data_IF_935727433641
#
_entry.id   IF_935727433641
#
_cell.length_a   1.000
_cell.length_b   1.000
_cell.length_c   1.000
_cell.angle_alpha   90.00
_cell.angle_beta   90.00
_cell.angle_gamma   90.00
#
_symmetry.space_group_name_H-M   'P 1'
#
loop_
_entity.id
_entity.type
_entity.pdbx_description
1 polymer ?
#
# COMPACT_ATOMS: atom_id res chain seq x y z
N UNK A 1 79.68 39.95 21.34
CA UNK A 1 79.44 39.41 20.44
C UNK A 1 78.79 38.48 20.47
N UNK A 2 77.50 38.15 19.71
CA UNK A 2 76.73 36.66 19.79
C UNK A 2 75.67 36.27 21.12
N UNK A 3 74.22 36.27 21.10
CA UNK A 3 73.90 35.48 19.95
C UNK A 3 72.73 35.28 20.69
N UNK A 4 71.55 35.83 19.99
CA UNK A 4 69.65 36.01 20.19
C UNK A 4 69.31 34.46 20.04
N UNK A 5 68.71 33.72 21.54
CA UNK A 5 68.03 33.28 21.19
C UNK A 5 66.32 33.18 21.35
N UNK A 6 65.44 33.08 20.72
CA UNK A 6 63.93 32.93 20.80
C UNK A 6 63.33 31.77 21.89
N UNK A 7 62.30 31.73 22.60
CA UNK A 7 61.64 31.06 23.02
C UNK A 7 60.14 31.90 23.69
N UNK A 8 59.23 31.06 22.49
CA UNK A 8 57.87 30.84 22.51
C UNK A 8 56.74 31.54 22.96
N UNK A 9 56.20 32.28 22.54
CA UNK A 9 54.64 32.13 22.87
C UNK A 9 53.41 31.30 23.20
N UNK A 10 52.93 31.23 24.19
CA UNK A 10 52.38 30.09 24.57
C UNK A 10 50.71 30.56 24.67
N UNK A 11 50.10 29.79 23.75
CA UNK A 11 48.94 29.82 23.09
C UNK A 11 47.96 29.62 24.37
N UNK A 12 46.31 30.31 24.27
CA UNK A 12 45.63 29.85 24.98
C UNK A 12 44.12 30.23 23.69
N UNK A 13 44.02 28.88 23.23
CA UNK A 13 43.07 28.66 21.97
C UNK A 13 41.78 27.96 22.48
N UNK A 14 40.77 28.99 22.55
CA UNK A 14 39.32 28.69 22.57
C UNK A 14 38.73 28.15 21.91
N UNK A 15 37.92 26.84 22.18
CA UNK A 15 37.46 25.65 21.40
C UNK A 15 36.28 26.53 21.35
N UNK A 16 35.63 26.88 20.19
CA UNK A 16 34.97 26.96 19.67
C UNK A 16 33.83 25.53 18.83
N UNK A 17 33.17 24.48 19.74
CA UNK A 17 32.44 23.56 19.09
C UNK A 17 31.64 24.48 18.04
N UNK A 18 32.12 23.84 16.71
CA UNK A 18 31.47 23.70 15.85
C UNK A 18 30.53 22.83 15.68
N UNK A 19 28.75 22.86 16.09
CA UNK A 19 27.88 21.93 15.71
C UNK A 19 27.54 21.41 13.96
N UNK A 20 27.92 20.90 13.25
CA UNK A 20 27.46 20.30 11.96
C UNK A 20 25.87 20.19 11.84
N UNK A 21 25.38 21.12 11.73
CA UNK A 21 23.84 20.65 11.09
C UNK A 21 23.96 20.13 9.57
N UNK A 22 23.82 18.93 9.50
CA UNK A 22 23.68 18.14 8.56
C UNK A 22 22.36 18.55 8.22
N UNK A 23 21.93 19.45 7.21
CA UNK A 23 21.13 19.52 6.06
C UNK A 23 20.77 18.68 5.32
N UNK A 24 19.53 18.10 4.80
CA UNK A 24 19.37 17.23 3.75
C UNK A 24 19.56 17.81 2.76
N UNK A 25 20.84 17.60 1.70
CA UNK A 25 20.73 17.81 0.13
C UNK A 25 21.17 17.61 -0.50
N UNK A 26 19.99 17.57 -1.41
CA UNK A 26 20.26 16.74 -2.89
C UNK A 26 21.84 16.39 -3.81
N UNK A 27 21.92 15.66 -4.47
CA UNK A 27 23.08 15.66 -5.23
C UNK A 27 23.05 14.18 -6.06
N UNK A 28 23.09 14.11 -7.53
CA UNK A 28 23.20 13.91 -8.72
C UNK A 28 24.87 13.14 -9.22
N UNK A 29 24.69 11.93 -10.08
CA UNK A 29 25.18 11.46 -10.74
C UNK A 29 26.87 11.32 -10.81
N UNK A 30 27.55 10.20 -11.05
CA UNK A 30 28.95 10.31 -11.39
C UNK A 30 28.99 8.59 -11.29
N UNK A 31 29.03 7.57 -12.28
CA UNK A 31 29.57 6.56 -12.61
C UNK A 31 30.72 6.15 -12.93
N UNK A 32 31.05 4.76 -12.55
CA UNK A 32 32.87 4.48 -13.24
C UNK A 32 32.68 3.05 -12.57
N UNK A 33 32.80 2.19 -13.49
CA UNK A 33 32.90 0.57 -13.53
C UNK A 33 34.34 0.93 -13.50
N UNK A 34 34.41 -0.01 -12.56
CA UNK A 34 35.79 -1.25 -12.71
C UNK A 34 36.02 -2.46 -12.01
N UNK A 35 36.60 -3.54 -12.63
CA UNK A 35 36.71 -4.97 -12.23
C UNK A 35 36.56 -5.86 -11.54
N UNK A 36 35.78 -7.02 -11.81
CA UNK A 36 35.74 -8.31 -12.59
C UNK A 36 37.13 -9.01 -11.41
N UNK A 37 36.17 -10.00 -10.36
CA UNK A 37 37.39 -10.32 -9.66
C UNK A 37 36.61 -12.28 -10.33
N UNK A 38 37.67 -12.98 -10.61
CA UNK A 38 37.05 -14.62 -11.40
C UNK A 38 37.16 -15.14 -10.01
N UNK A 39 36.32 -16.37 -9.99
CA UNK A 39 36.36 -17.18 -9.17
C UNK A 39 37.60 -18.49 -9.40
N UNK A 40 37.94 -19.16 -8.66
CA UNK A 40 38.82 -20.40 -8.21
C UNK A 40 37.74 -21.69 -7.87
N UNK A 41 38.13 -22.55 -8.44
CA UNK A 41 37.12 -23.70 -8.27
C UNK A 41 37.99 -24.72 -7.56
N UNK A 42 37.06 -25.82 -6.85
CA UNK A 42 37.56 -26.99 -6.94
C UNK A 42 38.31 -27.51 -5.17
N UNK A 43 38.31 -28.91 -4.48
CA UNK A 43 37.26 -30.02 -4.76
C UNK A 43 37.17 -30.96 -3.30
N UNK A 44 36.20 -31.62 -3.55
CA UNK A 44 36.01 -32.61 -2.88
C UNK A 44 35.04 -33.01 -1.72
N UNK A 45 33.25 -33.07 -1.90
CA UNK A 45 33.41 -34.49 -2.30
C UNK A 45 32.78 -35.49 -1.11
N UNK A 46 31.75 -36.16 -1.48
CA UNK A 46 31.15 -37.24 -1.28
C UNK A 46 29.66 -37.38 -1.25
N UNK A 47 29.03 -37.94 -2.57
CA UNK A 47 28.55 -39.23 -2.53
C UNK A 47 27.57 -39.34 -2.32
N UNK A 48 26.54 -40.39 -3.06
CA UNK A 48 26.18 -41.26 -3.94
C UNK A 48 24.45 -40.68 -4.70
N UNK A 49 24.03 -41.11 -5.55
CA UNK A 49 24.12 -42.34 -6.57
C UNK A 49 22.69 -42.83 -6.20
N UNK A 50 21.69 -42.34 -7.51
CA UNK A 50 20.61 -43.22 -7.73
C UNK A 50 19.00 -43.51 -7.08
N UNK A 51 18.44 -43.62 -7.97
CA UNK A 51 17.11 -44.38 -8.29
C UNK A 51 15.77 -44.62 -7.91
N UNK A 52 14.36 -43.82 -8.59
CA UNK A 52 13.42 -43.24 -8.47
C UNK A 52 12.27 -44.94 -8.25
N UNK A 53 11.22 -44.71 -8.12
CA UNK A 53 10.29 -46.00 -7.70
C UNK A 53 9.71 -45.60 -6.95
N UNK A 54 8.41 -44.64 -6.71
CA UNK A 54 7.47 -44.96 -5.38
C UNK A 54 6.55 -45.64 -6.67
N UNK A 55 6.07 -46.48 -5.30
CA UNK A 55 5.20 -48.02 -5.95
C UNK A 55 3.99 -47.14 -5.97
N UNK A 56 2.93 -48.13 -7.07
CA UNK A 56 1.63 -48.02 -6.76
C UNK A 56 0.86 -48.92 -5.91
N UNK A 57 0.63 -48.30 -4.30
CA UNK A 57 -0.80 -48.56 -4.07
C UNK A 57 -2.27 -48.54 -4.27
N UNK A 58 -2.87 -49.81 -4.95
CA UNK A 58 -4.38 -49.79 -5.65
C UNK A 58 -4.83 -50.33 -3.99
N UNK A 59 -5.17 -49.54 -3.91
CA UNK A 59 -6.59 -50.15 -2.84
C UNK A 59 -7.73 -49.52 -3.72
N UNK A 60 -8.75 -50.40 -4.18
CA UNK A 60 -9.48 -50.17 -4.59
C UNK A 60 -10.54 -50.36 -3.06
N UNK A 61 -11.74 -49.08 -3.11
CA UNK A 61 -12.45 -49.31 -1.99
C UNK A 61 -13.97 -48.28 -2.58
N UNK A 62 -14.68 -48.73 -3.25
CA UNK A 62 -16.45 -48.59 -3.36
C UNK A 62 -16.84 -47.96 -2.52
N UNK A 63 -17.51 -47.24 -1.56
CA UNK A 63 -18.40 -47.14 -0.73
C UNK A 63 -18.84 -45.87 -0.31
N UNK A 64 -20.17 -45.28 -0.83
CA UNK A 64 -20.71 -44.16 -0.61
C UNK A 64 -20.80 -43.27 0.92
N UNK A 65 -20.62 -41.95 1.05
CA UNK A 65 -20.86 -41.45 2.18
C UNK A 65 -20.91 -39.64 2.22
N UNK A 66 -22.11 -39.17 1.88
CA UNK A 66 -23.16 -38.03 1.97
C UNK A 66 -22.25 -37.43 3.27
N UNK A 67 -21.50 -35.91 3.33
CA UNK A 67 -21.23 -35.56 3.95
C UNK A 67 -20.20 -34.18 3.75
N UNK A 68 -20.47 -33.56 2.45
CA UNK A 68 -20.18 -32.47 2.43
C UNK A 68 -20.65 -31.25 3.61
N UNK A 69 -20.34 -30.55 4.59
CA UNK A 69 -20.32 -29.69 5.81
C UNK A 69 -19.88 -28.87 4.87
N UNK A 70 -20.76 -27.58 4.70
CA UNK A 70 -20.75 -26.51 3.95
C UNK A 70 -19.39 -25.98 4.16
N UNK A 71 -18.21 -26.02 3.49
CA UNK A 71 -17.20 -25.28 3.63
C UNK A 71 -17.30 -23.77 3.66
N UNK A 72 -17.01 -23.18 4.22
CA UNK A 72 -17.45 -21.64 4.60
C UNK A 72 -16.72 -21.01 3.19
N UNK A 73 -17.57 -19.99 2.53
CA UNK A 73 -16.78 -19.70 1.36
C UNK A 73 -15.25 -18.66 1.20
N UNK A 74 -14.56 -19.72 0.98
CA UNK A 74 -13.52 -19.83 1.17
C UNK A 74 -12.37 -18.55 0.55
N UNK A 75 -11.52 -17.69 0.80
CA UNK A 75 -10.94 -16.35 0.26
C UNK A 75 -9.29 -17.40 -0.12
N UNK A 76 -9.80 -18.29 -0.82
CA UNK A 76 -8.45 -19.30 -1.32
C UNK A 76 -8.78 -19.37 -2.79
N UNK A 77 -7.43 -20.03 -3.28
CA UNK A 77 -7.03 -19.87 -4.77
C UNK A 77 -8.56 -21.43 -5.72
N UNK A 78 -9.72 -21.35 -4.77
CA UNK A 78 -10.76 -22.51 -5.05
C UNK A 78 -10.98 -21.88 -6.61
N UNK A 79 -12.28 -23.33 -6.99
CA UNK A 79 -12.92 -23.03 -8.02
C UNK A 79 -13.71 -21.38 -8.42
N UNK A 80 -13.86 -20.67 -9.39
CA UNK A 80 -14.53 -19.67 -9.51
C UNK A 80 -16.44 -20.47 -9.82
N UNK A 81 -16.90 -21.66 -10.37
CA UNK A 81 -17.74 -22.35 -10.35
C UNK A 81 -18.91 -21.05 -11.11
N UNK A 82 -19.94 -21.19 -11.10
CA UNK A 82 -21.14 -20.27 -10.91
C UNK A 82 -20.86 -19.03 -10.77
N UNK A 83 -20.79 -18.08 -11.48
CA UNK A 83 -20.76 -16.88 -11.09
C UNK A 83 -21.83 -15.63 -10.86
N UNK A 84 -21.99 -15.10 -9.49
CA UNK A 84 -23.72 -14.31 -9.70
C UNK A 84 -23.54 -13.11 -9.18
N UNK A 85 -24.72 -12.10 -9.48
CA UNK A 85 -25.01 -10.54 -8.90
C UNK A 85 -25.11 -10.38 -7.86
N UNK A 86 -24.67 -10.05 -7.06
CA UNK A 86 -25.36 -9.52 -5.50
C UNK A 86 -25.04 -7.85 -5.17
N UNK A 87 -26.12 -7.55 -4.72
CA UNK A 87 -26.80 -6.28 -3.89
C UNK A 87 -25.33 -6.07 -2.41
N UNK A 88 -24.49 -5.46 -2.36
CA UNK A 88 -23.49 -5.73 -1.48
C UNK A 88 -23.89 -4.27 -0.79
N UNK A 89 -24.48 -3.80 0.73
CA UNK A 89 -24.54 -2.52 1.14
C UNK A 89 -23.65 -1.85 1.66
N UNK A 90 -23.24 -0.80 1.01
CA UNK A 90 -22.05 0.36 1.17
C UNK A 90 -21.38 0.42 -0.38
N UNK A 91 -21.52 -1.03 -1.42
CA UNK A 91 -21.00 -0.62 -2.40
C UNK A 91 -21.52 -1.20 -3.69
N UNK A 92 -22.68 -2.10 -3.53
CA UNK A 92 -23.52 -1.52 -5.07
C UNK A 92 -23.66 -3.42 -5.34
N UNK A 93 -24.10 -3.08 -6.72
CA UNK A 93 -23.90 -4.54 -7.67
C UNK A 93 -22.65 -5.02 -7.87
N UNK A 94 -22.41 -6.45 -6.98
CA UNK A 94 -21.11 -7.07 -7.08
C UNK A 94 -21.10 -8.56 -7.67
N UNK A 95 -20.06 -9.06 -8.52
CA UNK A 95 -19.92 -9.92 -8.93
C UNK A 95 -19.44 -10.83 -7.86
N UNK A 96 -19.83 -11.79 -7.36
CA UNK A 96 -19.45 -13.38 -7.07
C UNK A 96 -19.34 -14.43 -7.00
N UNK A 97 -18.20 -15.44 -6.90
CA UNK A 97 -18.36 -16.89 -6.93
C UNK A 97 -19.01 -17.91 -6.28
N UNK A 98 -19.31 -19.20 -6.94
CA UNK A 98 -20.07 -19.88 -6.17
C UNK A 98 -20.12 -19.89 -4.89
N UNK A 99 -18.83 -19.81 -3.88
CA UNK A 99 -18.88 -19.46 -2.37
C UNK A 99 -19.59 -18.41 -2.18
N UNK A 100 -20.37 -17.13 -3.02
CA UNK A 100 -20.24 -15.70 -2.47
C UNK A 100 -19.34 -15.13 -2.18
N UNK A 101 -17.90 -15.48 -2.61
CA UNK A 101 -17.00 -14.79 -2.17
C UNK A 101 -16.90 -13.53 -3.26
N UNK A 102 -16.87 -12.34 -2.58
CA UNK A 102 -16.88 -10.95 -3.60
C UNK A 102 -15.20 -11.31 -4.61
N UNK A 103 -15.60 -10.81 -5.77
CA UNK A 103 -14.75 -10.43 -6.80
C UNK A 103 -14.14 -9.10 -7.14
N UNK A 104 -12.91 -8.69 -7.21
CA UNK A 104 -12.59 -7.61 -7.07
C UNK A 104 -11.49 -7.02 -8.07
N UNK A 105 -11.53 -5.93 -8.70
CA UNK A 105 -10.47 -5.72 -10.08
C UNK A 105 -9.40 -4.97 -9.32
N UNK A 106 -8.16 -4.69 -10.17
CA UNK A 106 -7.20 -3.90 -9.80
C UNK A 106 -6.97 -2.83 -10.48
N UNK A 107 -6.38 -1.72 -9.92
CA UNK A 107 -6.28 -0.65 -10.70
C UNK A 107 -5.42 -0.40 -11.26
N UNK A 108 -4.33 -1.29 -10.90
CA UNK A 108 -3.23 -1.27 -11.87
C UNK A 108 -3.24 -2.02 -13.05
N UNK A 109 -3.95 -3.13 -12.90
CA UNK A 109 -4.32 -4.06 -14.55
C UNK A 109 -4.62 -3.08 -15.45
N UNK A 110 -4.66 -3.67 -16.52
CA UNK A 110 -5.21 -3.54 -18.00
C UNK A 110 -6.16 -4.36 -18.49
N UNK A 111 -7.25 -3.65 -18.75
CA UNK A 111 -8.25 -4.31 -19.26
C UNK A 111 -8.13 -4.87 -20.76
N UNK A 112 -7.22 -3.69 -21.46
CA UNK A 112 -6.81 -4.04 -23.15
C UNK A 112 -6.11 -3.18 -23.65
N UNK A 113 -4.85 -4.66 -24.24
CA UNK A 113 -5.29 -5.90 -23.41
C UNK A 113 -5.34 -6.38 -22.54
N UNK A 114 -5.81 -7.73 -21.70
CA UNK A 114 -5.74 -8.29 -20.62
C UNK A 114 -4.29 -7.68 -19.62
N UNK A 115 -3.74 -7.24 -18.89
CA UNK A 115 -2.77 -7.65 -17.62
C UNK A 115 -2.81 -7.72 -16.67
N UNK A 116 -2.36 -8.85 -15.23
CA UNK A 116 -2.23 -8.90 -14.14
C UNK A 116 -1.12 -8.31 -13.90
N UNK A 117 -1.33 -7.31 -12.92
CA UNK A 117 0.18 -6.89 -12.25
C UNK A 117 -0.05 -7.25 -10.86
N UNK A 118 -0.77 -8.04 -10.50
CA UNK A 118 -0.49 -8.61 -8.90
C UNK A 118 -0.39 -10.18 -8.99
N UNK A 119 1.36 -10.11 -8.45
CA UNK A 119 2.18 -11.56 -8.47
C UNK A 119 2.81 -11.60 -7.08
N UNK A 120 2.96 -12.60 -6.84
CA UNK A 120 3.84 -13.10 -5.39
C UNK A 120 3.00 -13.35 -4.63
N UNK A 121 3.86 -11.95 -3.48
CA UNK A 121 2.65 -11.60 -2.23
C UNK A 121 1.74 -10.69 -2.53
N UNK A 122 1.52 -10.06 -3.49
CA UNK A 122 0.45 -9.45 -3.34
C UNK A 122 -1.23 -10.79 -4.37
N UNK A 123 -0.69 -11.45 -4.50
CA UNK A 123 -1.57 -12.24 -5.15
C UNK A 123 -1.64 -13.62 -3.72
N UNK A 124 -1.06 -13.49 -2.59
CA UNK A 124 -1.61 -14.17 -1.96
C UNK A 124 -2.54 -13.31 -0.60
N UNK A 125 -2.46 -11.83 -0.71
CA UNK A 125 -3.45 -11.77 -0.27
C UNK A 125 -4.79 -11.13 -1.15
N UNK A 126 -4.60 -11.17 -2.37
CA UNK A 126 -5.48 -10.92 -3.41
C UNK A 126 -5.06 -12.27 -4.25
N UNK A 127 -5.80 -13.25 -3.72
CA UNK A 127 -6.15 -14.37 -4.51
C UNK A 127 -6.14 -14.37 -6.24
N UNK A 128 -5.33 -14.66 -7.15
CA UNK A 128 -6.51 -14.76 -8.64
C UNK A 128 -6.83 -15.54 -8.85
N UNK A 129 -8.85 -15.30 -9.52
CA UNK A 129 -9.40 -16.39 -9.45
C UNK A 129 -8.85 -17.31 -10.97
N UNK A 130 -9.30 -18.54 -11.00
CA UNK A 130 -8.87 -19.15 -12.16
C UNK A 130 -10.26 -19.39 -13.27
N UNK A 131 -9.93 -18.83 -14.12
CA UNK A 131 -10.61 -18.96 -15.31
C UNK A 131 -11.32 -20.46 -16.05
N UNK A 132 -10.64 -21.57 -15.33
CA UNK A 132 -11.13 -22.49 -15.94
C UNK A 132 -12.38 -22.90 -15.82
N UNK A 133 -13.62 -22.83 -14.95
CA UNK A 133 -14.81 -23.21 -14.56
C UNK A 133 -15.82 -22.44 -14.24
N UNK A 134 -15.01 -20.79 -14.98
CA UNK A 134 -16.22 -19.75 -14.29
C UNK A 134 -17.53 -19.94 -15.67
N UNK A 135 -18.70 -19.94 -14.79
CA UNK A 135 -19.97 -19.60 -15.69
C UNK A 135 -20.55 -18.10 -15.41
N UNK A 136 -20.79 -17.57 -16.40
CA UNK A 136 -22.14 -16.27 -16.19
C UNK A 136 -23.40 -16.94 -15.80
N UNK A 137 -24.18 -15.87 -15.16
CA UNK A 137 -25.51 -16.34 -14.77
C UNK A 137 -26.07 -15.27 -15.29
N UNK A 138 -27.55 -15.30 -14.75
CA UNK A 138 -28.23 -13.82 -14.90
C UNK A 138 -27.90 -12.58 -14.23
N UNK A 139 -27.68 -11.43 -15.53
CA UNK A 139 -27.01 -10.30 -14.85
C UNK A 139 -25.23 -10.21 -15.30
N UNK A 140 -24.92 -11.10 -16.01
CA UNK A 140 -23.95 -11.48 -15.86
C UNK A 140 -23.42 -11.57 -18.02
N UNK A 141 -23.43 -10.70 -18.46
CA UNK A 141 -23.25 -11.22 -20.32
C UNK A 141 -21.68 -12.28 -20.29
N UNK A 142 -22.14 -13.45 -20.77
CA UNK A 142 -21.08 -14.35 -21.18
C UNK A 142 -19.91 -13.63 -21.66
N UNK A 143 -20.47 -13.05 -22.85
CA UNK A 143 -19.24 -12.52 -23.85
C UNK A 143 -18.51 -11.82 -23.04
N UNK A 144 -18.81 -11.12 -21.56
CA UNK A 144 -18.19 -10.42 -21.06
C UNK A 144 -16.71 -11.38 -20.35
N UNK A 145 -16.75 -12.56 -20.25
CA UNK A 145 -15.94 -13.22 -19.27
C UNK A 145 -14.93 -13.81 -20.30
N UNK A 146 -13.79 -13.80 -20.04
CA UNK A 146 -12.69 -14.45 -20.72
C UNK A 146 -11.15 -14.62 -19.73
N UNK A 147 -10.04 -14.82 -20.23
CA UNK A 147 -9.05 -15.28 -19.42
C UNK A 147 -7.70 -14.44 -19.82
N UNK A 148 -7.06 -14.15 -18.70
CA UNK A 148 -5.35 -13.56 -18.96
C UNK A 148 -4.66 -14.28 -18.70
N UNK A 149 -3.28 -15.29 -19.21
CA UNK A 149 -2.13 -15.68 -18.96
C UNK A 149 -1.33 -15.19 -18.02
N UNK A 150 -0.68 -15.62 -16.60
CA UNK A 150 -0.45 -14.83 -15.67
C UNK A 150 0.66 -15.19 -15.93
N UNK A 151 2.28 -14.32 -15.14
CA UNK A 151 3.71 -14.24 -15.47
C UNK A 151 3.95 -15.57 -14.99
N UNK A 152 3.13 -16.33 -14.13
CA UNK A 152 3.64 -17.75 -13.48
C UNK A 152 2.76 -18.99 -14.43
N UNK A 153 2.60 -18.63 -15.84
CA UNK A 153 1.76 -19.39 -16.50
C UNK A 153 0.28 -19.61 -16.08
N UNK A 154 0.10 -19.53 -15.26
CA UNK A 154 -1.60 -20.17 -14.96
C UNK A 154 -2.70 -18.86 -15.83
N UNK A 155 -3.81 -19.59 -15.22
CA UNK A 155 -4.90 -18.72 -16.05
C UNK A 155 -5.67 -17.88 -15.11
N UNK A 156 -5.99 -16.68 -15.50
CA UNK A 156 -6.79 -15.66 -14.57
C UNK A 156 -8.11 -15.49 -15.25
N UNK A 157 -9.23 -15.66 -14.72
CA UNK A 157 -10.49 -15.01 -15.14
C UNK A 157 -10.56 -13.93 -15.18
N UNK A 158 -10.73 -13.16 -16.22
CA UNK A 158 -11.38 -11.71 -16.87
C UNK A 158 -12.96 -11.53 -16.36
N UNK A 159 -13.55 -10.71 -16.72
CA UNK A 159 -15.03 -9.51 -16.67
C UNK A 159 -14.35 -8.13 -17.60
N UNK A 160 -15.21 -8.30 -18.47
CA UNK A 160 -14.88 -7.12 -19.30
C UNK A 160 -13.79 -6.93 -20.03
N UNK A 161 -12.96 -7.73 -19.71
CA UNK A 161 -11.31 -7.55 -19.99
C UNK A 161 -10.55 -7.44 -19.11
N UNK A 162 -11.04 -6.94 -17.58
CA UNK A 162 -10.32 -6.60 -16.04
C UNK A 162 -10.16 -8.04 -15.60
N UNK A 163 -9.03 -8.50 -14.95
CA UNK A 163 -8.16 -9.59 -14.37
C UNK A 163 -9.23 -9.24 -12.63
N UNK A 164 -9.59 -10.87 -12.16
CA UNK A 164 -10.44 -10.39 -11.16
C UNK A 164 -10.06 -11.70 -9.83
N UNK A 165 -9.89 -11.16 -8.90
CA UNK A 165 -9.47 -11.56 -7.55
C UNK A 165 -10.31 -11.44 -6.67
N UNK A 166 -9.89 -12.60 -5.56
CA UNK A 166 -10.69 -12.57 -4.30
C UNK A 166 -10.21 -11.66 -3.58
N UNK A 167 -10.25 -11.71 -1.90
CA UNK A 167 -9.59 -10.76 -1.18
C UNK A 167 -9.51 -11.65 0.04
N UNK A 168 -8.14 -12.06 0.74
CA UNK A 168 -7.76 -13.28 1.95
C UNK A 168 -8.80 -12.82 2.81
N UNK A 169 -9.21 -11.44 2.76
CA UNK A 169 -9.60 -11.04 4.53
C UNK A 169 -11.39 -11.36 4.40
N UNK A 170 -11.83 -11.67 2.94
CA UNK A 170 -13.48 -11.56 3.18
C UNK A 170 -13.50 -13.45 3.14
N UNK A 171 -13.87 -13.55 4.56
CA UNK A 171 -14.28 -14.98 5.15
C UNK A 171 -15.48 -15.45 5.50
N UNK A 172 -16.59 -14.64 4.81
CA UNK A 172 -17.79 -14.92 4.90
C UNK A 172 -18.60 -14.53 3.61
N UNK A 173 -19.45 -15.43 3.19
CA UNK A 173 -20.41 -14.97 1.79
C UNK A 173 -21.25 -13.42 1.84
N UNK A 174 -20.71 -12.92 1.00
CA UNK A 174 -21.41 -11.11 0.76
C UNK A 174 -20.21 -10.53 2.31
N UNK A 175 -19.27 -10.67 2.09
CA UNK A 175 -17.86 -9.78 2.70
C UNK A 175 -17.89 -9.04 1.37
N UNK A 176 -17.71 -7.82 1.59
CA UNK A 176 -16.32 -7.22 0.55
C UNK A 176 -15.72 -6.12 1.25
N UNK A 177 -14.86 -6.63 2.43
CA UNK A 177 -13.69 -6.39 2.96
C UNK A 177 -12.83 -5.42 2.26
N UNK A 178 -12.48 -5.81 0.70
CA UNK A 178 -11.76 -5.95 -0.39
C UNK A 178 -12.02 -4.22 -0.96
N UNK A 179 -13.32 -3.75 -0.68
CA UNK A 179 -13.55 -2.22 -1.34
C UNK A 179 -13.07 -1.25 -1.06
N UNK A 180 -12.41 -0.64 -2.13
CA UNK A 180 -11.25 0.71 -1.64
C UNK A 180 -10.06 0.18 -0.88
N UNK A 181 -10.17 -0.99 -0.99
CA UNK A 181 -8.58 -1.14 0.01
C UNK A 181 -6.87 -0.65 -0.86
N UNK A 182 -6.77 0.30 -0.29
CA UNK A 182 -5.77 0.76 -0.90
C UNK A 182 -6.27 1.95 -2.22
N UNK A 183 -7.36 2.32 -1.87
CA UNK A 183 -8.03 3.12 -3.23
C UNK A 183 -7.60 2.39 -4.77
N UNK A 184 -7.37 1.23 -4.89
CA UNK A 184 -6.81 0.96 -6.18
C UNK A 184 -8.05 -0.19 -6.44
N UNK A 185 -8.32 -1.44 -5.03
CA UNK A 185 -8.91 -2.52 -5.60
C UNK A 185 -10.31 -2.24 -5.12
N UNK A 186 -11.33 -2.55 -6.26
CA UNK A 186 -12.76 -2.48 -6.16
C UNK A 186 -13.88 -3.46 -6.48
N UNK A 187 -14.35 -4.09 -5.82
CA UNK A 187 -15.30 -4.75 -6.17
C UNK A 187 -15.58 -4.53 -7.84
N UNK A 188 -15.79 -5.68 -8.46
CA UNK A 188 -16.31 -5.52 -9.77
C UNK A 188 -17.62 -5.50 -9.85
N UNK A 189 -18.10 -5.06 -10.89
CA UNK A 189 -19.80 -4.91 -11.29
C UNK A 189 -20.04 -5.87 -12.38
N UNK A 190 -21.03 -6.33 -13.01
CA UNK A 190 -21.35 -7.23 -13.72
C UNK A 190 -20.45 -7.19 -15.59
N UNK A 191 -20.61 -5.85 -15.73
CA UNK A 191 -20.08 -5.24 -16.62
C UNK A 191 -18.64 -4.90 -16.60
N UNK A 192 -17.54 -5.44 -15.55
CA UNK A 192 -16.04 -4.92 -15.31
C UNK A 192 -15.79 -3.79 -14.36
N UNK A 193 -16.59 -2.96 -14.55
CA UNK A 193 -16.46 -1.26 -13.87
C UNK A 193 -16.53 -1.79 -11.87
N UNK A 194 -15.96 -0.99 -11.31
CA UNK A 194 -16.40 -0.51 -10.30
C UNK A 194 -17.63 -0.59 -9.55
N UNK A 195 -17.89 -1.70 -8.79
CA UNK A 195 -19.21 -1.84 -8.67
C UNK A 195 -20.24 -0.27 -7.49
N UNK A 196 -19.13 0.71 -6.91
CA UNK A 196 -19.18 1.83 -6.56
C UNK A 196 -19.45 3.07 -7.35
N UNK A 197 -19.02 2.68 -8.92
CA UNK A 197 -19.55 3.76 -9.87
C UNK A 197 -20.91 3.45 -10.17
N UNK A 198 -21.24 2.48 -10.50
CA UNK A 198 -22.59 2.17 -10.70
C UNK A 198 -23.90 2.88 -9.77
N UNK A 199 -23.44 2.88 -8.13
CA UNK A 199 -24.80 3.81 -8.02
C UNK A 199 -24.49 4.54 -8.14
N UNK A 200 -23.69 5.45 -8.59
CA UNK A 200 -24.30 6.64 -9.34
C UNK A 200 -24.96 6.80 -10.42
N UNK A 201 -25.00 5.91 -11.19
CA UNK A 201 -25.38 5.62 -12.54
C UNK A 201 -26.84 5.22 -12.29
N UNK A 202 -27.32 4.76 -11.41
CA UNK A 202 -28.99 4.61 -11.41
C UNK A 202 -29.75 5.73 -10.59
N UNK A 203 -28.87 6.55 -9.96
CA UNK A 203 -29.70 7.84 -9.65
C UNK A 203 -30.12 9.03 -10.66
N UNK A 204 -29.71 8.83 -11.77
CA UNK A 204 -29.95 9.31 -12.70
C UNK A 204 -30.89 9.49 -14.04
N UNK A 205 -32.53 8.80 -13.39
CA UNK A 205 -33.06 8.94 -14.40
C UNK A 205 -34.64 9.64 -14.02
N UNK A 206 -35.01 10.22 -13.50
CA UNK A 206 -36.16 11.20 -13.48
C UNK A 206 -36.09 12.84 -13.49
N UNK A 207 -36.38 13.29 -15.13
CA UNK A 207 -36.68 14.29 -15.33
C UNK A 207 -36.86 15.47 -14.49
N UNK A 208 -36.44 16.73 -14.79
CA UNK A 208 -36.12 17.20 -16.58
C UNK A 208 -35.29 18.77 -16.73
N UNK A 209 -35.31 18.84 -18.05
CA UNK A 209 -35.78 20.26 -18.67
C UNK A 209 -35.24 21.68 -18.11
N UNK A 210 -34.47 21.82 -18.32
CA UNK A 210 -34.25 23.60 -19.32
C UNK A 210 -32.61 23.91 -19.49
N UNK A 211 -31.98 23.87 -20.93
CA UNK A 211 -31.58 24.75 -21.75
C UNK A 211 -31.10 25.89 -20.81
N UNK A 212 -29.97 26.16 -20.54
CA UNK A 212 -28.95 26.78 -21.92
C UNK A 212 -28.25 27.57 -22.10
N UNK A 213 -27.40 28.27 -21.56
CA UNK A 213 -26.73 29.23 -22.54
C UNK A 213 -25.16 29.70 -22.00
N UNK A 214 -24.07 29.61 -22.55
CA UNK A 214 -23.13 29.20 -22.56
C UNK A 214 -21.86 30.71 -21.81
N UNK A 215 -20.61 30.66 -21.48
CA UNK A 215 -19.99 31.02 -22.32
C UNK A 215 -18.43 30.23 -22.71
N UNK A 216 -18.01 30.55 -23.62
CA UNK A 216 -16.52 30.07 -23.85
C UNK A 216 -15.34 30.89 -23.54
N UNK A 217 -14.09 30.30 -23.04
CA UNK A 217 -13.27 30.99 -22.10
C UNK A 217 -12.35 30.10 -22.42
N UNK A 218 -11.41 30.23 -23.48
CA UNK A 218 -9.92 29.92 -23.67
C UNK A 218 -8.78 30.65 -23.05
N UNK A 219 -8.32 29.44 -22.13
CA UNK A 219 -6.94 30.63 -20.90
C UNK A 219 -5.90 29.47 -20.87
N UNK A 220 -5.09 29.07 -21.86
CA UNK A 220 -3.83 28.60 -21.57
C UNK A 220 -3.26 29.07 -20.39
N UNK A 221 -1.91 28.43 -19.99
CA UNK A 221 -1.11 29.05 -19.26
C UNK A 221 -0.83 28.89 -17.09
N UNK A 222 -0.43 28.39 -16.44
CA UNK A 222 -0.59 28.72 -15.11
C UNK A 222 0.09 26.92 -14.73
N UNK A 223 1.06 26.31 -14.67
CA UNK A 223 2.48 25.42 -14.37
C UNK A 223 2.42 26.31 -12.38
N UNK A 224 1.31 25.71 -11.75
CA UNK A 224 1.63 26.59 -9.78
C UNK A 224 0.79 25.83 -8.94
N UNK A 225 0.14 24.91 -8.79
CA UNK A 225 -0.60 24.72 -7.45
C UNK A 225 0.51 24.41 -6.77
N UNK A 226 0.45 25.65 -5.64
CA UNK A 226 -0.63 26.02 -4.59
C UNK A 226 -0.79 24.81 -3.74
N UNK A 227 -0.13 25.59 -2.47
CA UNK A 227 -0.31 25.10 -1.34
C UNK A 227 -1.91 24.61 -0.76
N UNK A 228 -2.53 23.61 -0.22
CA UNK A 228 -3.91 23.64 0.22
C UNK A 228 -4.21 24.00 1.64
N UNK A 229 -4.87 25.23 1.35
CA UNK A 229 -5.33 25.76 2.89
C UNK A 229 -5.90 24.82 3.51
N UNK A 230 -5.16 24.11 4.24
CA UNK A 230 -5.48 23.13 5.57
C UNK A 230 -4.18 22.06 6.20
N UNK A 231 -3.21 22.58 5.75
CA UNK A 231 -1.66 21.59 6.29
C UNK A 231 -0.71 22.01 7.15
N UNK A 232 -1.29 21.81 8.71
CA UNK A 232 -0.57 22.06 10.19
C UNK A 232 -0.03 20.95 10.56
N UNK A 233 1.39 21.00 11.29
CA UNK A 233 1.07 20.00 12.44
C UNK A 233 0.99 20.58 14.09
N UNK A 234 0.80 20.53 14.81
CA UNK A 234 0.82 20.57 16.54
C UNK A 234 0.89 19.55 17.22
N UNK A 235 0.66 19.78 18.77
CA UNK A 235 0.85 18.41 19.89
C UNK A 235 -0.36 18.81 20.51
N UNK A 236 -0.86 17.42 20.15
CA UNK A 236 -2.33 17.40 21.27
C UNK A 236 -1.47 16.47 22.28
N UNK A 237 -2.66 16.50 23.60
CA UNK A 237 -2.77 15.91 25.03
C UNK A 237 -3.44 14.80 24.44
N UNK A 238 -2.78 13.66 24.51
CA UNK A 238 -3.12 12.30 25.10
C UNK A 238 -3.09 11.96 26.39
N UNK A 239 -4.36 10.98 26.84
CA UNK A 239 -4.26 10.46 28.41
C UNK A 239 -3.61 9.32 28.97
N UNK A 240 -2.64 8.87 27.34
CA UNK A 240 -1.85 7.50 27.92
C UNK A 240 -0.73 7.84 27.65
N UNK A 241 -0.44 8.06 26.23
CA UNK A 241 0.71 8.80 25.47
C UNK A 241 1.20 10.11 25.70
N UNK A 242 0.29 11.12 26.63
CA UNK A 242 1.45 12.57 26.71
C UNK A 242 1.18 12.92 25.25
N UNK A 243 1.90 14.14 25.01
CA UNK A 243 1.83 14.82 24.14
C UNK A 243 2.27 15.09 22.74
N UNK A 244 1.21 13.85 21.87
CA UNK A 244 0.99 13.41 20.71
C UNK A 244 1.42 14.28 19.53
N UNK A 245 2.03 14.05 18.22
CA UNK A 245 1.96 15.08 17.38
C UNK A 245 0.53 14.41 16.57
N UNK A 246 0.01 15.51 15.94
CA UNK A 246 -1.52 15.29 15.10
C UNK A 246 -1.21 16.23 14.01
N UNK A 247 -1.75 15.95 12.72
CA UNK A 247 -2.10 17.20 11.68
C UNK A 247 -3.16 17.98 12.05
N UNK A 248 -3.92 18.61 11.41
CA UNK A 248 -4.45 20.07 10.58
C UNK A 248 -6.26 19.54 11.54
N UNK A 249 -6.23 18.56 11.25
CA UNK A 249 -7.62 17.17 11.59
C UNK A 249 -7.54 16.47 12.86
N UNK A 250 -6.21 17.14 13.86
CA UNK A 250 -6.07 16.12 14.97
C UNK A 250 -5.95 14.88 14.78
N UNK A 251 -5.53 14.26 13.83
CA UNK A 251 -5.32 12.82 13.53
C UNK A 251 -3.76 12.70 14.24
N UNK A 252 -3.74 11.45 14.82
CA UNK A 252 -2.31 11.26 14.99
C UNK A 252 -1.21 10.53 14.14
N UNK A 253 0.01 11.44 14.51
CA UNK A 253 0.99 10.90 13.45
C UNK A 253 1.79 9.66 13.99
N UNK A 254 2.18 8.99 13.24
CA UNK A 254 2.91 7.39 13.70
C UNK A 254 4.42 6.97 12.84
N UNK A 255 5.29 6.73 13.58
CA UNK A 255 6.11 6.27 12.32
C UNK A 255 6.65 4.57 12.81
N UNK A 256 6.97 4.24 11.79
CA UNK A 256 7.40 2.73 11.59
C UNK A 256 8.76 2.27 11.63
N UNK A 257 8.47 1.21 12.56
CA UNK A 257 10.23 0.59 12.77
C UNK A 257 10.68 -0.23 12.05
N UNK A 258 10.23 -0.35 10.72
CA UNK A 258 10.48 -0.63 9.36
C UNK A 258 11.00 0.30 8.36
N UNK A 259 11.13 1.44 8.67
CA UNK A 259 11.92 2.26 8.15
C UNK A 259 13.32 2.91 8.91
N UNK A 260 13.77 3.45 7.83
CA UNK A 260 15.31 4.18 8.49
C UNK A 260 15.25 5.25 8.45
N UNK A 261 16.12 6.42 8.98
CA UNK A 261 16.31 7.71 8.71
C UNK A 261 17.29 8.24 8.18
N UNK A 262 18.68 7.29 7.65
CA UNK A 262 19.04 7.72 6.49
C UNK A 262 20.15 6.21 6.07
N UNK A 263 20.51 5.72 5.16
CA UNK A 263 19.97 6.34 4.02
C UNK A 263 18.20 6.16 4.06
N UNK A 264 17.15 7.11 3.55
CA UNK A 264 15.76 6.32 4.19
C UNK A 264 15.43 5.50 3.39
N UNK A 265 15.03 4.36 4.14
CA UNK A 265 14.43 3.44 3.55
C UNK A 265 12.72 3.41 4.33
N UNK A 266 12.03 2.70 3.18
CA UNK A 266 10.65 2.64 3.38
C UNK A 266 10.22 1.60 3.52
N UNK A 267 9.82 1.01 4.75
CA UNK A 267 9.54 -0.42 4.74
C UNK A 267 7.79 -0.78 4.71
N UNK A 268 7.06 0.42 4.65
CA UNK A 268 5.78 0.39 4.17
C UNK A 268 5.48 0.92 2.87
N UNK A 269 5.32 0.22 1.75
CA UNK A 269 5.21 0.47 0.34
C UNK A 269 4.17 -0.55 0.41
N UNK A 270 3.39 -0.02 -1.18
CA UNK A 270 2.21 -0.27 -1.56
C UNK A 270 1.08 -0.46 -0.87
N UNK A 271 0.84 -1.85 -0.48
CA UNK A 271 -0.78 -2.39 0.63
C UNK A 271 -0.18 -1.72 1.60
N UNK A 272 0.60 -1.83 2.19
CA UNK A 272 1.17 -0.92 3.47
C UNK A 272 0.22 0.07 3.24
N UNK A 273 0.66 1.11 2.64
CA UNK A 273 -0.33 2.33 2.07
C UNK A 273 -1.64 2.52 2.71
N UNK A 274 -1.94 1.44 2.44
CA UNK A 274 -3.66 0.94 2.33
C UNK A 274 -4.45 1.23 3.91
N UNK A 275 -3.43 0.94 4.73
CA UNK A 275 -3.43 1.18 5.98
C UNK A 275 -2.74 2.05 6.99
N UNK A 276 -1.75 2.58 6.74
CA UNK A 276 -0.53 3.62 6.79
C UNK A 276 -0.33 4.68 5.56
N UNK A 277 -1.21 5.72 5.64
CA UNK A 277 -0.93 6.88 4.63
C UNK A 277 -0.11 7.72 4.44
N UNK A 278 1.29 7.86 3.78
CA UNK A 278 1.90 8.59 4.07
C UNK A 278 1.32 10.27 4.07
N UNK A 279 1.84 11.15 5.43
CA UNK A 279 1.30 12.21 6.04
C UNK A 279 1.99 13.20 4.63
N UNK A 280 1.37 13.94 4.45
CA UNK A 280 1.60 15.14 3.32
C UNK A 280 2.82 16.14 3.67
N UNK A 281 3.34 16.41 3.24
CA UNK A 281 4.54 17.50 3.45
C UNK A 281 3.79 18.88 4.36
N UNK A 282 4.33 19.02 5.10
CA UNK A 282 3.97 20.93 5.39
C UNK A 282 4.70 21.83 5.96
N UNK A 283 4.24 23.02 5.46
CA UNK A 283 5.47 24.16 5.68
C UNK A 283 5.89 24.28 7.38
N UNK A 284 7.49 24.27 7.45
CA UNK A 284 7.69 25.17 8.76
C UNK A 284 7.18 25.74 9.43
N UNK A 285 6.76 26.69 8.82
CA UNK A 285 6.47 28.01 9.78
C UNK A 285 4.92 27.27 10.48
N UNK A 286 3.75 26.45 9.86
CA UNK A 286 2.69 25.44 10.05
C UNK A 286 2.79 24.65 10.98
N UNK A 287 3.90 24.22 11.67
CA UNK A 287 4.64 22.91 12.48
C UNK A 287 4.42 24.25 13.39
N UNK A 288 3.54 23.84 14.74
CA UNK A 288 3.25 24.54 16.02
C UNK A 288 3.74 23.57 17.05
N UNK A 289 4.72 24.42 17.99
CA UNK A 289 5.06 23.24 19.03
C UNK A 289 6.76 22.62 18.46
N UNK A 290 6.88 22.42 17.33
CA UNK A 290 8.12 21.83 16.90
C UNK A 290 8.86 22.43 16.31
N UNK A 291 10.01 21.86 16.58
CA UNK A 291 11.73 22.81 15.66
C UNK A 291 11.24 22.30 14.35
N UNK A 292 11.61 23.70 13.60
CA UNK A 292 11.34 23.64 11.82
C UNK A 292 12.36 23.24 11.35
N UNK A 293 13.41 22.90 12.40
CA UNK A 293 14.78 21.95 11.83
C UNK A 293 14.07 20.22 11.50
N UNK A 294 13.44 20.15 12.44
CA UNK A 294 12.84 18.85 12.27
C UNK A 294 11.98 18.38 11.35
N UNK A 295 11.26 19.30 11.05
CA UNK A 295 10.00 19.34 9.62
C UNK A 295 10.97 19.13 8.67
N UNK A 296 10.61 18.22 7.85
CA UNK A 296 11.10 17.88 5.91
C UNK A 296 10.27 17.47 4.92
N UNK A 297 10.97 17.15 4.29
CA UNK A 297 9.85 15.90 3.05
C UNK A 297 10.88 15.42 2.56
N UNK A 298 10.74 13.62 2.09
CA UNK A 298 11.27 12.83 1.36
C UNK A 298 10.18 13.03 -0.33
N UNK A 299 11.06 12.42 -1.42
CA UNK A 299 10.76 11.77 -2.60
C UNK A 299 10.10 10.23 -2.22
N UNK A 300 9.53 10.39 -2.36
CA UNK A 300 9.07 8.42 -1.95
C UNK A 300 9.37 7.93 -3.45
N UNK A 301 9.56 6.37 -3.89
CA UNK A 301 9.87 5.31 -4.67
C UNK A 301 8.79 5.52 -6.14
N UNK A 302 7.55 5.67 -4.97
CA UNK A 302 6.30 6.21 -5.95
C UNK A 302 6.68 7.16 -6.65
N UNK A 303 7.30 8.57 -6.14
CA UNK A 303 7.29 9.87 -6.62
C UNK A 303 6.25 10.45 -6.00
N UNK A 304 5.86 10.19 -4.80
CA UNK A 304 4.72 10.94 -4.03
C UNK A 304 6.05 11.56 -3.22
N UNK A 305 5.24 13.04 -2.54
CA UNK A 305 6.31 13.69 -1.19
C UNK A 305 5.62 13.18 -0.10
N UNK A 306 6.04 12.85 0.60
CA UNK A 306 6.32 12.30 2.41
C UNK A 306 6.94 13.25 3.37
N UNK A 307 5.52 13.59 4.39
CA UNK A 307 6.45 14.18 5.70
C UNK A 307 7.70 13.32 6.18
N UNK A 308 8.56 13.91 6.44
CA UNK A 308 9.19 13.81 7.41
C UNK A 308 9.42 14.63 8.71
N UNK A 309 9.64 14.36 9.74
CA UNK A 309 10.15 14.41 11.09
C UNK A 309 11.06 13.78 11.78
N UNK A 310 12.67 14.75 12.47
CA UNK A 310 13.71 14.07 12.55
C UNK A 310 14.34 13.08 11.90
N UNK A 311 13.91 13.73 10.51
CA UNK A 311 14.69 12.65 9.44
C UNK A 311 13.96 11.26 8.75
N UNK A 312 12.84 11.12 9.84
CA UNK A 312 12.02 9.54 9.56
C UNK A 312 10.65 9.88 8.65
N UNK A 313 10.01 9.10 7.82
CA UNK A 313 9.18 9.59 7.14
C UNK A 313 7.45 9.26 8.54
N UNK A 314 7.12 9.98 8.47
CA UNK A 314 5.36 9.63 9.00
C UNK A 314 3.95 9.68 8.37
N UNK A 315 3.06 8.73 8.98
CA UNK A 315 2.23 8.05 8.32
C UNK A 315 0.93 8.70 9.40
N UNK A 316 -0.30 8.51 8.83
CA UNK A 316 -1.59 8.27 9.42
C UNK A 316 -1.95 6.76 9.25
N UNK A 317 -2.81 6.83 10.37
CA UNK A 317 -3.36 5.37 10.53
C UNK A 317 -4.90 5.53 10.28
N UNK A 318 -5.15 4.78 9.11
CA UNK A 318 -6.61 5.22 8.85
C UNK A 318 -7.89 4.60 9.68
N UNK A 319 -7.67 3.35 10.55
CA UNK A 319 -8.22 3.10 11.83
C UNK A 319 -8.50 4.38 12.74
N UNK A 320 -7.76 5.15 13.14
CA UNK A 320 -7.64 6.29 13.53
C UNK A 320 -9.24 7.47 12.31
N UNK A 321 -10.59 7.21 12.90
CA UNK A 321 -11.64 7.48 12.30
C UNK A 321 -11.75 9.37 13.01
N UNK A 322 -11.29 9.34 13.88
CA UNK A 322 -11.86 10.96 14.70
C UNK A 322 -10.31 11.30 15.38
N UNK A 323 -10.72 12.84 15.75
CA UNK A 323 -9.61 13.40 16.15
C UNK A 323 -9.15 13.09 17.15
N UNK A 324 -8.05 12.85 17.99
CA UNK A 324 -7.21 12.31 19.33
C UNK A 324 -7.41 10.66 19.16
N UNK A 325 -7.52 10.47 18.18
CA UNK A 325 -7.53 8.62 18.00
C UNK A 325 -6.14 8.49 18.16
N UNK A 326 -5.83 7.11 18.96
CA UNK A 326 -4.33 6.49 18.99
C UNK A 326 -4.34 5.34 18.90
N UNK A 327 -5.26 4.64 18.09
CA UNK A 327 -5.44 3.26 17.17
C UNK A 327 -4.51 2.66 17.28
N UNK A 328 -3.69 3.36 16.14
CA UNK A 328 -1.96 3.17 15.51
C UNK A 328 -1.41 2.72 16.28
N UNK A 329 -1.06 3.07 17.77
CA UNK A 329 0.00 2.75 18.15
C UNK A 329 -0.11 1.47 18.98
N UNK A 330 1.36 0.90 18.88
CA UNK A 330 1.78 0.04 19.45
C UNK A 330 0.87 -1.48 18.46
N UNK A 331 0.39 -1.03 17.42
CA UNK A 331 -0.27 -1.80 16.19
C UNK A 331 1.12 -2.64 15.56
N UNK A 332 0.75 -4.50 15.65
CA UNK A 332 1.94 -5.33 15.45
C UNK A 332 3.27 -4.85 16.34
N UNK A 333 3.34 -4.42 17.52
CA UNK A 333 4.42 -4.04 17.66
C UNK A 333 5.53 -2.89 16.91
N UNK A 334 5.12 -2.19 16.00
CA UNK A 334 5.90 -1.65 15.20
C UNK A 334 5.79 -0.51 14.58
N UNK A 335 4.62 0.05 15.08
CA UNK A 335 3.84 1.77 14.62
C UNK A 335 3.88 2.12 16.30
N UNK A 336 4.30 3.27 16.19
CA UNK A 336 4.23 3.85 17.47
C UNK A 336 4.04 5.63 16.73
N UNK A 337 3.05 6.19 17.96
CA UNK A 337 3.26 7.50 17.86
C UNK A 337 3.73 8.36 18.22
N UNK A 338 4.15 9.77 17.58
CA UNK A 338 4.99 10.45 17.80
C UNK A 338 4.93 11.66 18.64
N UNK A 339 6.07 11.96 19.38
CA UNK A 339 5.72 13.21 20.32
C UNK A 339 6.59 14.67 19.53
N UNK A 340 6.61 15.60 20.08
CA UNK A 340 7.55 17.05 19.48
C UNK A 340 8.82 17.34 19.01
N UNK A 341 9.66 16.22 19.66
CA UNK A 341 11.01 15.54 19.15
C UNK A 341 11.08 14.87 17.68
N UNK A 342 10.30 14.31 17.62
CA UNK A 342 10.07 13.66 16.52
C UNK A 342 9.89 11.91 16.90
N UNK A 343 10.61 11.64 18.06
CA UNK A 343 10.72 10.58 18.78
C UNK A 343 9.31 9.52 18.81
N UNK A 344 9.69 7.93 18.59
CA UNK A 344 8.69 7.00 19.10
C UNK A 344 8.10 7.66 20.84
N UNK A 345 7.04 7.67 21.00
CA UNK A 345 6.95 7.26 22.46
C UNK A 345 6.22 5.81 22.53
N UNK A 346 7.09 5.62 24.12
CA UNK A 346 6.99 4.01 24.24
C UNK A 346 5.84 3.36 24.16
N UNK A 347 5.48 2.09 23.95
CA UNK A 347 3.94 1.35 24.58
C UNK A 347 4.28 1.42 26.22
N UNK A 348 3.23 1.93 26.92
CA UNK A 348 3.14 1.56 27.84
C UNK A 348 3.68 0.05 28.73
N UNK A 349 4.62 0.21 29.32
CA UNK A 349 4.62 -0.64 30.14
C UNK A 349 3.32 -1.71 30.81
#
# INVERSE_FOLDING_TARGET
MGSRLHVATAAGSAMAVLLLTAGCGSGADGGRTVNSVRPAAADKAIGDGYGGGYGSDSAAGDGYGAGASPQGPGSGSGPAGELAVREITDVGSVVTDSAGAALYRFDKDTAQPPRSSCDGACATTWPPVPAADAKASAGIDAGALGEVERSDGTRQLTIAGWPVYRYAKDTTAGEAKGEGVGGTWHAVAPDGKKAADEKESDNKTSDGKAAGSGMSGSGMAGHGGAGRTGDSLSLAADAKLGKVLVDSQGRTLYRFDKDSAWPMKFGCLDACLNTWKPAAPVEKEKASGIPAELVGSVKRPDGSQQLTIDCWPVYLFTGDTAPGQTNGHGKQGLWFAVDGAGKKIPAAS
#
